data_IF_206285591652
#
_entry.id   IF_206285591652
#
_cell.length_a   1.000
_cell.length_b   1.000
_cell.length_c   1.000
_cell.angle_alpha   90.00
_cell.angle_beta   90.00
_cell.angle_gamma   90.00
#
_symmetry.space_group_name_H-M   'P 1'
#
loop_
_entity.id
_entity.type
_entity.pdbx_description
1 polymer ?
#
# COMPACT_ATOMS: atom_id res chain seq x y z
N UNK A 1 -17.18 -4.14 -17.38
CA UNK A 1 -16.77 -2.52 -17.12
C UNK A 1 -16.37 -2.28 -15.65
N UNK A 2 -14.97 -2.85 -14.91
CA UNK A 2 -14.76 -2.78 -14.20
C UNK A 2 -13.64 -1.32 -14.13
N UNK A 3 -13.99 -0.91 -13.14
CA UNK A 3 -13.73 0.92 -12.11
C UNK A 3 -12.97 0.67 -11.50
N UNK A 4 -11.54 0.62 -11.69
CA UNK A 4 -10.08 0.50 -10.33
C UNK A 4 -10.83 1.12 -9.18
N UNK A 5 -11.17 0.58 -8.07
CA UNK A 5 -10.79 0.82 -6.92
C UNK A 5 -9.55 1.35 -6.39
N UNK A 6 -8.06 1.41 -7.11
CA UNK A 6 -6.78 1.34 -7.04
C UNK A 6 -6.24 2.41 -6.95
N UNK A 7 -6.73 3.96 -7.60
CA UNK A 7 -6.35 5.35 -7.35
C UNK A 7 -6.27 5.82 -5.98
N UNK A 8 -7.22 5.16 -5.17
CA UNK A 8 -7.36 5.59 -3.74
C UNK A 8 -6.13 5.48 -2.69
N UNK A 9 -4.77 4.50 -3.10
CA UNK A 9 -4.00 3.98 -2.49
C UNK A 9 -2.87 4.66 -2.54
N UNK A 10 -2.81 5.91 -2.22
CA UNK A 10 -1.34 6.38 -1.92
C UNK A 10 -0.54 5.88 -0.89
N UNK A 11 0.81 4.72 -1.54
CA UNK A 11 1.44 3.49 -1.26
C UNK A 11 1.65 4.06 0.44
N UNK A 12 1.57 5.19 1.40
CA UNK A 12 1.58 5.37 2.88
C UNK A 12 0.97 6.22 3.79
N UNK A 13 -0.24 6.62 3.06
CA UNK A 13 -0.84 7.43 3.82
C UNK A 13 -1.36 6.76 4.58
N UNK A 14 -1.62 6.61 5.57
CA UNK A 14 -1.69 6.15 6.90
C UNK A 14 -3.06 6.05 7.35
N UNK A 15 -4.03 5.41 7.59
CA UNK A 15 -5.48 4.99 7.53
C UNK A 15 -5.58 5.42 8.89
N UNK A 16 -5.72 7.23 9.01
CA UNK A 16 -5.69 7.70 9.81
C UNK A 16 -7.23 7.70 10.20
N UNK A 17 -8.02 8.14 9.33
CA UNK A 17 -9.57 7.92 9.42
C UNK A 17 -10.03 6.99 8.93
N UNK A 18 -9.97 5.87 9.98
CA UNK A 18 -11.02 4.89 9.01
C UNK A 18 -11.93 4.76 8.87
N UNK A 19 -12.60 5.42 9.46
CA UNK A 19 -14.41 6.17 9.19
C UNK A 19 -14.58 7.21 8.45
N UNK A 20 -13.59 7.78 7.47
CA UNK A 20 -14.33 8.92 7.03
C UNK A 20 -13.95 8.66 5.77
N UNK A 21 -15.26 9.24 5.00
CA UNK A 21 -15.32 9.61 3.77
C UNK A 21 -15.35 10.45 3.14
N UNK A 22 -14.89 10.13 1.77
CA UNK A 22 -15.10 11.61 0.80
C UNK A 22 -16.70 11.99 0.54
N UNK A 23 -17.41 12.79 0.79
CA UNK A 23 -19.00 12.99 0.67
C UNK A 23 -19.03 13.43 -1.25
N UNK A 24 -17.89 13.73 -1.80
CA UNK A 24 -18.10 14.09 -3.34
C UNK A 24 -17.71 12.78 -4.19
N UNK A 25 -16.92 12.00 -3.39
CA UNK A 25 -16.77 10.36 -4.12
C UNK A 25 -17.66 9.19 -3.47
N UNK A 26 -17.28 9.31 -2.34
CA UNK A 26 -17.87 8.37 -1.60
C UNK A 26 -17.01 7.30 -1.08
N UNK A 27 -15.91 7.43 -1.45
CA UNK A 27 -14.51 6.78 -1.08
C UNK A 27 -14.00 7.27 0.00
N UNK A 28 -13.39 6.11 0.66
CA UNK A 28 -12.81 6.39 1.67
C UNK A 28 -11.54 7.53 1.36
N UNK A 29 -11.14 8.49 2.69
CA UNK A 29 -9.95 9.20 2.84
C UNK A 29 -9.14 8.41 3.01
N UNK A 30 -7.90 8.58 2.05
CA UNK A 30 -6.56 8.17 2.67
C UNK A 30 -5.60 9.88 2.73
N UNK A 31 -4.89 10.13 4.06
CA UNK A 31 -4.00 10.76 3.45
C UNK A 31 -4.65 12.23 4.57
N UNK A 32 -4.51 13.20 3.63
CA UNK A 32 -4.98 14.34 3.78
C UNK A 32 -6.58 14.27 3.73
N UNK A 33 -7.42 14.47 4.76
CA UNK A 33 -8.81 14.97 4.92
C UNK A 33 -9.06 15.97 5.02
N UNK A 34 -9.81 16.91 4.56
CA UNK A 34 -10.26 18.66 4.12
C UNK A 34 -11.70 18.23 4.56
N UNK A 35 -11.98 18.97 5.77
CA UNK A 35 -13.16 19.09 6.64
C UNK A 35 -13.91 20.16 5.98
N UNK A 36 -15.29 20.74 5.50
CA UNK A 36 -15.75 21.92 5.84
C UNK A 36 -16.19 22.84 6.73
N UNK A 37 -15.55 24.30 7.05
CA UNK A 37 -15.89 24.14 8.70
C UNK A 37 -17.34 25.04 8.46
N UNK A 38 -18.18 25.03 7.74
CA UNK A 38 -19.52 25.42 7.79
C UNK A 38 -20.16 24.56 7.60
N UNK A 39 -20.31 23.29 7.16
CA UNK A 39 -21.28 22.16 7.35
C UNK A 39 -20.76 21.43 8.53
N UNK A 40 -21.79 20.40 9.13
CA UNK A 40 -21.89 19.89 10.60
C UNK A 40 -20.84 18.29 9.77
N UNK A 41 -21.19 17.78 8.86
CA UNK A 41 -20.24 16.17 8.63
C UNK A 41 -20.52 16.89 6.69
N UNK A 42 -18.95 17.52 6.46
CA UNK A 42 -19.06 17.30 5.00
C UNK A 42 -17.66 17.12 4.94
N UNK A 43 -17.26 16.35 4.34
CA UNK A 43 -15.28 15.89 3.92
C UNK A 43 -14.96 15.63 2.42
N UNK A 44 -13.88 16.29 2.01
CA UNK A 44 -13.24 15.69 1.07
C UNK A 44 -12.03 14.99 1.15
N UNK A 45 -11.69 14.07 0.63
CA UNK A 45 -10.34 13.58 -0.12
C UNK A 45 -9.27 14.32 -1.01
N UNK A 46 -8.47 14.80 -1.07
CA UNK A 46 -7.23 15.27 -1.64
C UNK A 46 -8.21 15.59 -3.07
N UNK A 47 -8.27 14.52 -3.61
CA UNK A 47 -8.89 14.72 -5.34
C UNK A 47 -10.14 15.42 -5.29
N UNK A 48 -11.50 15.56 -4.70
CA UNK A 48 -12.12 16.37 -4.26
C UNK A 48 -12.29 17.46 -4.13
N UNK A 49 -11.19 17.76 -3.02
CA UNK A 49 -10.86 19.09 -2.49
C UNK A 49 -10.19 19.87 -3.64
N UNK A 50 -9.42 18.91 -5.09
CA UNK A 50 -8.77 20.32 -5.41
C UNK A 50 -9.81 20.45 -6.80
N UNK A 51 -11.04 20.30 -6.81
CA UNK A 51 -12.49 20.62 -6.67
C UNK A 51 -13.47 21.32 -6.44
N UNK A 52 -13.23 21.95 -5.14
CA UNK A 52 -13.79 21.90 -3.98
C UNK A 52 -15.00 23.52 -4.61
N UNK A 53 -13.96 24.47 -5.39
CA UNK A 53 -15.11 25.30 -6.09
C UNK A 53 -15.77 25.23 -6.86
N UNK A 54 -16.00 23.76 -7.77
CA UNK A 54 -17.17 23.56 -8.21
C UNK A 54 -17.96 22.55 -7.29
N UNK A 55 -17.17 21.38 -6.57
CA UNK A 55 -18.56 21.01 -6.30
C UNK A 55 -19.43 20.99 -4.52
N UNK A 56 -18.67 22.18 -4.35
CA UNK A 56 -18.79 22.75 -2.63
C UNK A 56 -18.12 24.18 -2.24
N UNK A 57 -19.24 25.36 -3.28
CA UNK A 57 -18.43 26.68 -3.25
C UNK A 57 -19.24 27.25 -2.18
N UNK A 58 -18.40 28.36 -2.06
CA UNK A 58 -18.65 29.57 -1.09
C UNK A 58 -18.28 28.87 0.16
N UNK A 59 -17.80 27.86 0.35
CA UNK A 59 -17.43 27.08 2.18
C UNK A 59 -15.70 27.40 2.24
N UNK A 60 -15.47 27.34 3.74
CA UNK A 60 -13.82 27.41 4.25
C UNK A 60 -13.87 25.95 4.39
N UNK A 61 -12.91 25.74 4.14
CA UNK A 61 -11.65 24.37 4.76
C UNK A 61 -10.75 24.20 5.45
N UNK A 62 -10.93 22.96 6.70
CA UNK A 62 -9.84 22.82 7.32
C UNK A 62 -9.14 21.43 6.70
N UNK A 63 -8.03 21.82 7.04
CA UNK A 63 -7.21 20.65 6.32
C UNK A 63 -6.54 20.14 7.41
N UNK A 64 -6.72 18.43 7.65
CA UNK A 64 -6.35 17.64 8.45
C UNK A 64 -5.39 16.30 8.22
N UNK A 65 -4.39 16.19 8.69
CA UNK A 65 -3.64 15.15 8.10
C UNK A 65 -2.00 15.46 8.44
N UNK A 66 -1.19 14.29 8.52
CA UNK A 66 -0.27 14.75 9.49
C UNK A 66 0.84 14.93 8.03
N UNK A 67 1.47 15.78 7.82
CA UNK A 67 2.56 15.74 6.92
C UNK A 67 3.81 14.65 6.73
N UNK A 68 3.68 13.82 5.35
CA UNK A 68 5.08 12.84 6.00
C UNK A 68 6.11 13.46 6.26
N UNK A 69 7.11 12.90 7.41
CA UNK A 69 7.78 13.67 7.63
C UNK A 69 8.62 12.46 6.58
N UNK A 70 9.31 13.21 5.85
CA UNK A 70 10.59 12.20 5.08
C UNK A 70 11.65 11.72 6.02
N UNK A 71 11.36 10.28 6.86
CA UNK A 71 12.30 9.98 7.88
C UNK A 71 13.58 9.30 6.96
N UNK A 72 14.71 10.22 7.24
CA UNK A 72 15.90 9.71 5.93
C UNK A 72 16.36 8.29 6.18
N UNK A 73 15.97 7.97 7.68
CA UNK A 73 16.66 6.68 8.53
C UNK A 73 15.27 5.76 8.30
N UNK A 74 14.44 6.10 7.39
CA UNK A 74 13.26 5.02 7.10
C UNK A 74 13.64 3.30 5.58
N UNK A 75 14.09 2.27 6.74
CA UNK A 75 15.36 1.66 5.39
C UNK A 75 14.59 0.77 4.61
N UNK A 76 14.29 0.74 3.50
CA UNK A 76 13.43 0.04 2.90
C UNK A 76 12.77 -0.75 2.95
N UNK A 77 11.66 -1.56 3.37
CA UNK A 77 10.62 -2.30 4.03
C UNK A 77 10.96 -4.05 2.89
N UNK A 78 11.73 -4.47 3.20
CA UNK A 78 12.10 -5.99 2.66
C UNK A 78 11.09 -6.40 1.86
N UNK A 79 11.05 -5.84 -0.05
CA UNK A 79 10.39 -6.69 -1.22
C UNK A 79 10.46 -8.73 -0.17
N UNK A 80 9.36 -8.65 -0.10
CA UNK A 80 8.72 -10.41 -0.27
C UNK A 80 9.50 -11.23 -1.44
N UNK A 81 10.94 -11.58 -0.45
CA UNK A 81 11.10 -13.24 -0.88
C UNK A 81 10.72 -14.25 -1.24
N UNK A 82 9.63 -14.21 -2.58
CA UNK A 82 9.61 -15.72 -2.45
C UNK A 82 10.92 -16.68 -3.25
N UNK A 83 11.50 -16.78 -2.10
CA UNK A 83 12.41 -17.87 -2.25
C UNK A 83 12.15 -19.31 -3.37
N UNK A 84 12.20 -19.20 -4.26
CA UNK A 84 12.65 -20.51 -5.49
C UNK A 84 13.29 -20.93 -5.73
N UNK A 85 14.87 -20.90 -5.86
CA UNK A 85 15.97 -21.61 -6.20
C UNK A 85 16.96 -22.55 -6.10
N UNK A 86 16.37 -23.35 -5.69
CA UNK A 86 17.26 -24.56 -5.08
C UNK A 86 17.67 -25.41 -6.21
N UNK A 87 19.55 -24.86 -6.27
CA UNK A 87 20.16 -25.31 -7.69
C UNK A 87 21.63 -25.38 -6.15
N UNK A 88 21.89 -26.24 -5.52
CA UNK A 88 22.61 -27.32 -5.12
C UNK A 88 23.26 -28.16 -5.80
N UNK A 89 24.16 -27.68 -6.73
CA UNK A 89 25.24 -28.99 -7.12
C UNK A 89 25.84 -29.32 -6.12
N UNK A 90 26.16 -30.35 -5.63
CA UNK A 90 27.62 -30.20 -5.15
C UNK A 90 27.96 -31.91 -5.20
N UNK A 91 28.97 -31.89 -6.40
CA UNK A 91 29.31 -32.92 -6.78
C UNK A 91 30.32 -33.52 -5.55
N UNK A 92 30.38 -34.77 -5.23
CA UNK A 92 31.05 -35.66 -4.57
C UNK A 92 31.40 -36.84 -4.97
N UNK A 93 32.55 -36.98 -5.87
CA UNK A 93 33.16 -38.20 -5.92
C UNK A 93 33.54 -39.16 -4.88
N UNK A 94 33.43 -40.14 -4.14
CA UNK A 94 34.71 -40.90 -4.12
C UNK A 94 34.28 -42.57 -4.36
N UNK A 95 35.19 -43.21 -5.23
CA UNK A 95 35.06 -44.47 -5.58
C UNK A 95 35.49 -45.70 -4.17
N UNK A 96 34.98 -46.51 -4.03
CA UNK A 96 36.14 -48.17 -3.33
C UNK A 96 35.16 -49.36 -3.58
N UNK A 97 35.63 -49.85 -4.72
CA UNK A 97 36.04 -51.49 -4.85
C UNK A 97 34.77 -52.46 -4.21
N UNK A 98 35.11 -53.53 -4.73
CA UNK A 98 34.51 -55.08 -5.10
C UNK A 98 34.33 -55.95 -3.91
N UNK A 99 33.32 -57.06 -4.71
CA UNK A 99 32.92 -58.42 -4.03
C UNK A 99 31.69 -58.46 -3.16
N UNK A 100 31.19 -59.28 -3.52
CA UNK A 100 31.02 -60.85 -3.81
C UNK A 100 29.23 -60.92 -4.59
N UNK A 101 29.51 -62.47 -5.47
CA UNK A 101 28.70 -63.43 -4.96
C UNK A 101 26.87 -63.26 -4.98
N UNK A 102 26.47 -64.39 -5.65
CA UNK A 102 25.78 -65.35 -5.92
C UNK A 102 24.63 -65.55 -7.36
N UNK A 103 25.26 -66.31 -8.63
CA UNK A 103 23.87 -66.40 -9.26
C UNK A 103 23.53 -67.91 -9.42
N UNK A 104 22.38 -69.04 -8.65
CA UNK A 104 21.98 -70.17 -9.28
C UNK A 104 22.46 -70.81 -10.56
#
# INVERSE_FOLDING_TARGET
MAWHQISHQSRKAYDIWPFCYCDGCLYKVSGFRYKCKDCYDFDFCYKCYANRHVLHPHHEWNTMGQEFEDDPDAQPDAANQDSNTDDDDTDSDSDVSSSTESTT
#
